data_IF_502757153771
#
_entry.id   IF_502757153771
#
_cell.length_a   1.000
_cell.length_b   1.000
_cell.length_c   1.000
_cell.angle_alpha   90.00
_cell.angle_beta   90.00
_cell.angle_gamma   90.00
#
_symmetry.space_group_name_H-M   'P 1'
#
loop_
_entity.id
_entity.type
_entity.pdbx_description
1 polymer ?
#
# COMPACT_ATOMS: atom_id res chain seq x y z
N UNK A 1 0.25 -1.84 34.88
CA UNK A 1 -0.09 -1.03 33.79
C UNK A 1 -1.24 -2.58 33.06
N UNK A 2 -2.03 -2.85 31.80
CA UNK A 2 -2.02 -4.02 31.18
C UNK A 2 -2.62 -3.36 30.08
N UNK A 3 -2.96 -4.78 29.22
CA UNK A 3 -4.05 -4.43 27.79
C UNK A 3 -5.45 -3.49 28.66
N UNK A 4 -5.81 -2.79 27.53
CA UNK A 4 -6.60 -1.66 27.38
C UNK A 4 -7.21 -0.40 27.97
N UNK A 5 -5.73 -0.02 29.46
CA UNK A 5 -5.72 0.96 30.15
C UNK A 5 -4.80 2.04 29.20
N UNK A 6 -5.53 3.31 29.64
CA UNK A 6 -5.52 4.67 28.87
C UNK A 6 -4.16 5.45 29.49
N UNK A 7 -3.20 5.85 28.66
CA UNK A 7 -2.41 6.13 29.18
C UNK A 7 -1.72 7.48 28.55
N UNK A 8 -1.29 8.68 29.13
CA UNK A 8 -1.28 9.86 28.49
C UNK A 8 0.49 10.08 28.12
N UNK A 9 0.87 10.36 26.45
CA UNK A 9 2.22 10.23 26.61
C UNK A 9 2.33 10.83 25.48
N UNK A 10 3.91 11.82 25.55
CA UNK A 10 4.79 12.03 24.83
C UNK A 10 5.27 11.64 23.57
N UNK A 11 5.24 11.62 21.72
CA UNK A 11 5.45 10.93 21.08
C UNK A 11 7.13 11.79 21.05
N UNK A 12 8.50 10.80 21.36
CA UNK A 12 9.72 11.03 20.90
C UNK A 12 10.78 10.97 20.18
N UNK A 13 9.99 9.83 19.50
CA UNK A 13 10.75 9.18 18.10
C UNK A 13 10.13 8.19 17.40
N UNK A 14 10.42 8.20 16.29
CA UNK A 14 9.65 7.37 15.19
C UNK A 14 10.17 5.69 15.14
N UNK A 15 9.65 4.48 15.46
CA UNK A 15 9.57 2.66 15.11
C UNK A 15 9.92 2.36 13.42
N UNK A 16 10.59 1.93 13.07
CA UNK A 16 10.91 1.51 12.01
C UNK A 16 9.77 1.36 11.14
N UNK A 17 8.63 0.87 11.51
CA UNK A 17 7.22 0.46 10.71
C UNK A 17 6.85 1.68 10.68
N UNK A 18 6.74 2.93 11.18
CA UNK A 18 6.19 4.36 11.26
C UNK A 18 5.44 4.50 12.34
N UNK A 19 5.40 3.42 13.61
CA UNK A 19 4.66 4.00 15.09
C UNK A 19 5.34 4.68 15.60
N UNK A 20 4.80 5.96 15.90
CA UNK A 20 5.19 6.98 17.41
C UNK A 20 5.80 5.76 18.07
N UNK A 21 6.90 6.51 18.90
CA UNK A 21 7.88 5.82 20.27
C UNK A 21 7.58 7.25 21.36
N UNK A 22 6.96 6.38 22.33
CA UNK A 22 7.26 7.45 23.40
C UNK A 22 7.09 6.42 25.12
N UNK A 23 7.63 7.09 25.91
CA UNK A 23 7.70 6.38 27.02
C UNK A 23 6.39 7.11 28.11
N UNK A 24 6.19 5.65 29.01
CA UNK A 24 5.66 5.95 30.19
C UNK A 24 5.68 4.84 31.40
N UNK A 25 6.36 5.69 32.62
CA UNK A 25 6.39 5.18 33.83
C UNK A 25 8.00 4.09 33.31
N UNK A 26 8.64 4.44 32.94
CA UNK A 26 10.02 4.01 32.48
C UNK A 26 9.93 2.98 31.32
N UNK A 27 8.60 2.74 30.77
CA UNK A 27 8.55 1.37 29.27
C UNK A 27 8.36 2.47 28.47
N UNK A 28 9.07 1.81 27.31
CA UNK A 28 8.65 2.02 25.81
C UNK A 28 7.34 1.84 24.82
N UNK A 29 6.26 2.40 24.54
CA UNK A 29 5.26 2.16 23.80
C UNK A 29 5.89 3.07 22.40
N UNK A 30 5.43 1.50 21.76
CA UNK A 30 5.06 1.76 20.23
C UNK A 30 3.55 2.22 19.85
N UNK A 31 3.30 3.14 19.23
CA UNK A 31 1.95 3.84 19.15
C UNK A 31 1.86 4.17 17.38
N UNK A 32 0.71 3.58 17.36
CA UNK A 32 0.19 3.05 15.91
C UNK A 32 -0.32 4.40 15.21
N UNK A 33 -0.23 5.25 14.64
CA UNK A 33 -1.07 6.68 13.84
C UNK A 33 -0.51 7.76 15.05
N UNK A 34 0.69 7.60 15.74
CA UNK A 34 1.43 8.78 16.16
C UNK A 34 2.00 9.70 15.74
N UNK A 35 2.20 10.97 15.54
CA UNK A 35 3.59 11.57 15.03
C UNK A 35 3.90 12.16 15.80
N UNK A 36 5.66 12.14 15.68
CA UNK A 36 6.81 12.78 15.98
C UNK A 36 6.70 13.45 16.74
N UNK A 37 6.34 14.31 18.01
CA UNK A 37 6.04 15.23 18.94
C UNK A 37 4.71 15.43 19.19
N UNK A 38 3.92 14.39 18.83
CA UNK A 38 2.16 14.74 19.51
C UNK A 38 2.11 13.99 21.25
N UNK A 39 1.26 14.91 21.66
CA UNK A 39 0.71 14.65 22.94
C UNK A 39 -0.41 13.84 22.78
N UNK A 40 -0.73 12.99 23.29
CA UNK A 40 -1.69 11.69 22.96
C UNK A 40 -2.42 10.72 24.70
N UNK A 41 -4.07 10.77 24.35
CA UNK A 41 -4.04 9.48 25.11
C UNK A 41 -3.93 8.56 24.07
N UNK A 42 -3.05 7.10 24.58
CA UNK A 42 -2.95 6.00 23.86
C UNK A 42 -3.13 4.63 24.78
N UNK A 43 -4.42 3.71 24.00
CA UNK A 43 -4.86 2.32 24.63
C UNK A 43 -3.88 1.81 24.41
N UNK A 44 -3.54 1.16 25.21
CA UNK A 44 -2.73 -0.34 25.57
C UNK A 44 -3.17 -1.53 24.92
N UNK A 45 -2.98 -1.98 23.32
CA UNK A 45 -3.38 -3.11 22.70
C UNK A 45 -2.32 -4.56 23.25
N UNK A 46 -0.90 -4.73 23.67
CA UNK A 46 -0.60 -5.41 24.03
C UNK A 46 0.70 -4.98 25.25
N UNK A 47 0.99 -5.61 25.95
CA UNK A 47 2.19 -5.87 26.88
C UNK A 47 3.57 -6.94 26.43
N UNK A 48 4.43 -6.49 26.41
CA UNK A 48 6.06 -7.39 26.59
C UNK A 48 6.36 -6.89 28.03
N UNK A 49 7.59 -7.49 28.79
CA UNK A 49 8.44 -7.51 29.34
C UNK A 49 8.88 -6.15 29.40
N UNK A 50 9.78 -5.40 28.31
CA UNK A 50 10.17 -4.28 28.43
C UNK A 50 10.13 -3.55 27.42
N UNK A 51 8.40 -3.24 26.89
CA UNK A 51 7.78 -2.37 25.65
C UNK A 51 6.53 -2.94 26.20
N UNK A 52 5.32 -2.03 24.99
CA UNK A 52 4.56 -2.58 25.08
C UNK A 52 3.62 -1.62 23.33
N UNK A 53 2.57 -1.80 23.39
CA UNK A 53 2.11 -1.51 21.80
C UNK A 53 0.89 -0.50 22.17
N UNK A 54 0.79 0.68 21.34
CA UNK A 54 -1.06 0.79 21.59
C UNK A 54 -1.30 1.87 20.00
N UNK A 55 -2.65 2.01 20.77
CA UNK A 55 -3.05 2.95 19.56
C UNK A 55 -3.75 4.42 20.33
N UNK A 56 -3.30 5.24 19.16
CA UNK A 56 -4.01 6.81 19.89
C UNK A 56 -5.61 6.26 19.79
N UNK A 57 -5.91 6.74 20.95
CA UNK A 57 -7.22 7.05 21.35
C UNK A 57 -7.87 8.31 21.18
N UNK A 58 -7.47 9.58 21.84
CA UNK A 58 -7.33 11.65 21.85
C UNK A 58 -5.85 11.50 20.97
N UNK A 59 -5.63 12.60 20.45
CA UNK A 59 -4.95 13.67 20.56
C UNK A 59 -4.89 14.84 21.26
N UNK A 60 -4.19 15.11 22.15
CA UNK A 60 -4.19 16.09 23.39
C UNK A 60 -3.76 17.24 22.49
N UNK A 61 -2.38 17.03 21.88
CA UNK A 61 -2.03 18.07 21.65
C UNK A 61 -0.92 17.98 20.00
N UNK A 62 -1.65 18.33 18.75
CA UNK A 62 -1.14 17.86 17.73
C UNK A 62 0.45 18.71 17.86
N UNK A 63 1.24 17.20 17.22
CA UNK A 63 2.67 18.19 16.51
C UNK A 63 2.12 19.06 15.62
N UNK A 64 3.60 19.83 15.46
CA UNK A 64 3.62 20.91 14.38
C UNK A 64 3.82 20.42 13.14
N UNK A 65 4.29 18.99 13.01
CA UNK A 65 4.60 18.25 12.04
C UNK A 65 3.48 17.75 11.48
N UNK A 66 2.68 17.42 12.38
CA UNK A 66 1.37 16.30 11.65
C UNK A 66 0.56 17.36 10.94
N UNK A 67 -0.03 16.45 9.52
CA UNK A 67 -0.66 16.86 8.58
C UNK A 67 -1.50 16.26 8.31
N UNK A 68 -2.84 16.68 8.08
CA UNK A 68 -4.27 15.83 7.65
C UNK A 68 -3.43 15.09 6.71
N UNK A 69 -3.79 13.99 5.93
CA UNK A 69 -3.58 12.62 5.42
C UNK A 69 -4.63 13.00 4.10
N UNK A 70 -3.98 13.12 2.59
CA UNK A 70 -4.75 12.73 1.88
C UNK A 70 -5.88 12.11 1.33
N UNK A 71 -5.01 10.83 2.31
CA UNK A 71 -6.22 9.44 1.80
C UNK A 71 -7.07 9.78 3.07
N UNK A 72 -8.14 9.80 2.98
CA UNK A 72 -9.48 8.93 3.83
C UNK A 72 -9.24 7.91 4.46
N UNK A 73 -8.67 7.05 4.03
CA UNK A 73 -8.78 5.60 4.28
C UNK A 73 -7.04 4.94 5.03
N UNK A 74 -6.38 6.15 5.88
CA UNK A 74 -4.51 5.91 5.45
C UNK A 74 -4.92 5.25 7.48
N UNK A 75 -5.44 5.12 8.08
CA UNK A 75 -5.97 4.80 9.37
C UNK A 75 -6.84 3.02 9.43
N UNK A 76 -7.04 3.03 8.24
CA UNK A 76 -7.67 1.75 7.59
C UNK A 76 -7.15 0.96 7.29
N UNK A 77 -6.66 1.49 5.82
CA UNK A 77 -5.86 0.66 4.54
C UNK A 77 -3.93 0.46 5.17
N UNK A 78 -3.49 -0.67 4.76
CA UNK A 78 -2.34 -0.92 5.28
C UNK A 78 -1.33 -0.47 4.35
N UNK A 79 -1.25 0.20 3.22
CA UNK A 79 -0.31 0.69 2.58
C UNK A 79 0.23 1.54 3.01
N UNK A 80 -0.16 2.41 4.03
CA UNK A 80 0.48 3.64 4.03
C UNK A 80 0.67 4.04 6.00
N UNK A 81 1.69 4.06 6.07
CA UNK A 81 1.80 4.36 8.10
C UNK A 81 1.95 5.72 8.29
N UNK A 82 2.91 6.80 7.43
CA UNK A 82 3.50 7.86 7.52
C UNK A 82 2.44 9.00 6.57
N UNK A 83 1.84 8.84 6.86
CA UNK A 83 1.00 10.16 5.82
C UNK A 83 0.47 11.53 6.53
N UNK A 84 0.08 10.98 7.88
CA UNK A 84 0.17 12.50 8.43
C UNK A 84 1.23 13.28 9.41
N UNK A 85 2.58 12.78 8.97
CA UNK A 85 3.44 13.25 9.03
C UNK A 85 4.32 13.87 7.65
N UNK A 86 4.33 15.70 8.53
CA UNK A 86 4.96 16.28 7.12
C UNK A 86 6.15 15.63 5.95
N UNK A 87 5.89 15.79 4.85
CA UNK A 87 6.87 15.29 4.10
C UNK A 87 8.34 15.66 4.05
N UNK A 88 8.32 16.53 4.25
CA UNK A 88 9.75 17.14 4.80
C UNK A 88 10.37 16.11 6.20
N UNK A 89 9.32 16.03 7.06
CA UNK A 89 9.83 15.10 8.37
C UNK A 89 9.86 13.42 7.59
N UNK A 90 9.13 13.46 6.88
CA UNK A 90 9.35 11.86 5.64
C UNK A 90 10.38 11.45 5.32
N UNK A 91 11.42 12.71 4.83
CA UNK A 91 12.32 12.56 4.30
C UNK A 91 13.73 12.45 5.63
N UNK A 92 13.75 13.47 6.66
CA UNK A 92 14.16 13.67 7.64
C UNK A 92 14.07 11.69 8.45
N UNK A 93 12.97 11.44 8.23
CA UNK A 93 12.98 10.23 9.17
C UNK A 93 13.54 9.18 8.61
N UNK A 94 13.19 9.24 6.80
CA UNK A 94 13.92 8.00 6.20
C UNK A 94 15.76 8.31 6.40
N UNK A 95 16.30 9.18 6.35
CA UNK A 95 18.07 9.20 6.17
C UNK A 95 18.23 9.27 7.48
N UNK A 96 17.76 9.79 8.92
CA UNK A 96 17.67 9.20 10.51
C UNK A 96 17.64 7.27 10.52
N UNK A 97 16.88 7.01 9.73
CA UNK A 97 16.55 5.46 9.70
C UNK A 97 17.86 5.01 9.01
N UNK A 98 18.08 5.15 7.99
CA UNK A 98 19.39 5.06 6.96
C UNK A 98 20.48 4.92 7.92
N UNK A 99 21.13 6.20 8.45
CA UNK A 99 21.82 6.56 9.24
C UNK A 99 22.30 5.55 10.53
N UNK A 100 20.96 5.58 11.41
CA UNK A 100 20.96 4.52 12.32
C UNK A 100 21.00 3.45 12.04
N UNK A 101 20.92 2.78 10.99
CA UNK A 101 21.00 1.18 10.61
C UNK A 101 22.64 1.06 10.43
N UNK A 102 22.96 2.03 9.54
CA UNK A 102 24.18 1.95 9.24
C UNK A 102 25.75 2.49 10.28
N UNK A 103 25.48 2.98 11.57
CA UNK A 103 26.19 3.01 12.89
C UNK A 103 26.00 2.01 13.67
N UNK A 104 24.53 1.57 13.72
CA UNK A 104 24.19 0.61 15.21
C UNK A 104 24.02 -0.91 14.65
N UNK A 105 24.14 -0.94 12.93
CA UNK A 105 24.16 -2.79 12.88
C UNK A 105 25.33 -2.52 11.89
N UNK A 106 25.47 -1.85 11.04
CA UNK A 106 26.69 -1.71 10.30
C UNK A 106 27.89 -1.76 10.88
N UNK A 107 28.06 -0.91 11.77
CA UNK A 107 29.29 -0.45 13.15
C UNK A 107 29.69 0.45 12.54
N UNK A 108 29.43 1.24 11.11
CA UNK A 108 30.26 2.47 11.42
C UNK A 108 30.09 3.82 12.05
N UNK A 109 31.80 4.27 12.20
CA UNK A 109 31.71 5.27 13.22
C UNK A 109 30.62 6.55 12.85
N UNK A 110 30.28 7.41 13.50
CA UNK A 110 28.99 8.47 12.90
C UNK A 110 29.75 9.33 12.42
N UNK A 111 30.91 9.91 12.78
CA UNK A 111 31.71 10.67 11.63
C UNK A 111 31.94 10.45 10.48
N UNK A 112 32.24 9.23 10.14
CA UNK A 112 32.19 9.04 8.93
C UNK A 112 30.95 8.67 7.85
N UNK A 113 29.93 8.13 8.72
CA UNK A 113 28.25 8.32 7.96
C UNK A 113 28.11 9.93 7.61
N UNK A 114 28.21 10.92 8.57
CA UNK A 114 27.94 12.15 8.71
C UNK A 114 28.87 12.90 7.66
N UNK A 115 29.95 12.24 7.51
CA UNK A 115 30.58 13.35 6.07
C UNK A 115 30.19 12.53 4.95
N UNK A 116 29.80 11.45 4.53
CA UNK A 116 29.56 10.74 3.13
C UNK A 116 27.89 10.84 2.74
N UNK A 117 27.28 10.78 4.04
CA UNK A 117 25.85 10.81 3.31
C UNK A 117 25.45 11.65 3.27
N UNK A 118 24.85 11.98 1.85
CA UNK A 118 23.92 12.93 1.18
C UNK A 118 22.32 12.89 1.66
N UNK A 119 22.16 14.06 1.78
CA UNK A 119 20.27 14.31 1.56
C UNK A 119 19.84 13.62 0.49
N UNK A 120 18.61 12.63 1.41
CA UNK A 120 17.83 12.06 1.07
C UNK A 120 16.95 12.59 -0.09
N UNK A 121 17.07 12.36 -1.21
CA UNK A 121 16.52 12.74 -2.28
C UNK A 121 14.67 12.57 -2.09
N UNK A 122 14.27 13.79 -1.87
CA UNK A 122 12.58 13.86 -1.98
C UNK A 122 11.98 14.14 -3.75
N UNK A 123 10.82 13.66 -3.98
CA UNK A 123 9.96 13.95 -4.59
C UNK A 123 9.27 15.42 -4.82
N UNK A 124 9.03 15.80 -5.72
CA UNK A 124 8.34 17.09 -5.78
C UNK A 124 7.22 16.71 -5.61
N UNK A 125 6.14 16.09 -6.29
CA UNK A 125 4.98 15.65 -6.02
C UNK A 125 5.08 14.27 -5.44
N UNK A 126 4.87 13.81 -4.03
CA UNK A 126 4.49 12.36 -3.25
C UNK A 126 3.82 12.20 -3.62
N UNK A 127 2.82 12.30 -4.26
CA UNK A 127 1.13 11.25 -4.47
C UNK A 127 1.51 11.30 -6.01
N UNK A 128 0.72 9.91 -6.93
CA UNK A 128 0.74 9.39 -8.09
C UNK A 128 1.90 9.11 -8.57
N UNK A 129 2.84 8.81 -7.70
CA UNK A 129 3.97 8.56 -8.46
C UNK A 129 4.18 6.42 -8.73
N UNK A 130 3.24 6.35 -8.16
CA UNK A 130 2.84 4.19 -8.21
C UNK A 130 2.65 3.77 -9.62
N UNK A 131 3.58 3.26 -10.48
CA UNK A 131 3.71 2.72 -12.11
C UNK A 131 2.68 1.36 -12.03
N UNK A 132 3.13 1.07 -10.14
CA UNK A 132 2.16 -0.38 -9.88
C UNK A 132 1.13 -0.52 -9.68
N UNK A 133 0.09 -1.25 -9.74
CA UNK A 133 -0.46 -2.02 -8.38
C UNK A 133 -1.40 -2.99 -8.45
N UNK A 134 -1.62 -3.40 -7.54
CA UNK A 134 -1.94 -4.96 -7.78
C UNK A 134 -3.07 -5.05 -6.47
N UNK A 135 -4.59 -4.65 -7.44
CA UNK A 135 -5.62 -4.41 -6.33
C UNK A 135 -6.46 -5.98 -5.88
N UNK A 136 -6.66 -6.65 -4.89
CA UNK A 136 -7.10 -7.56 -4.56
C UNK A 136 -8.64 -7.67 -4.58
N UNK A 137 -10.01 -8.43 -5.27
CA UNK A 137 -10.65 -8.57 -5.68
C UNK A 137 -11.60 -9.40 -4.56
N UNK A 138 -12.78 -8.61 -3.87
CA UNK A 138 -13.67 -9.47 -2.91
C UNK A 138 -14.79 -8.72 -3.23
N UNK A 139 -15.71 -9.62 -1.83
CA UNK A 139 -17.02 -8.82 -2.32
C UNK A 139 -17.40 -8.14 -1.10
N UNK A 140 -18.47 -7.39 -1.29
CA UNK A 140 -18.91 -6.71 -0.01
C UNK A 140 -20.27 -7.45 0.64
N UNK A 141 -21.10 -7.04 1.43
CA UNK A 141 -22.05 -7.32 2.64
C UNK A 141 -23.15 -7.88 1.27
N UNK A 142 -23.39 -7.40 0.12
CA UNK A 142 -24.21 -7.52 -0.70
C UNK A 142 -24.05 -8.47 -1.57
N UNK A 143 -22.82 -9.32 -1.53
CA UNK A 143 -22.21 -10.05 -2.60
C UNK A 143 -21.63 -9.31 -3.97
N UNK A 144 -21.47 -8.15 -3.79
CA UNK A 144 -21.01 -7.37 -5.04
C UNK A 144 -19.55 -7.21 -5.17
N UNK A 145 -19.06 -7.90 -6.40
CA UNK A 145 -17.63 -6.90 -6.33
C UNK A 145 -16.95 -5.81 -5.93
N UNK A 146 -16.07 -6.06 -5.14
CA UNK A 146 -14.99 -4.78 -4.69
C UNK A 146 -14.01 -4.85 -4.62
N UNK A 147 -12.95 -3.85 -5.23
CA UNK A 147 -11.72 -3.65 -5.67
C UNK A 147 -11.02 -3.12 -4.34
N UNK A 148 -9.79 -3.09 -3.73
CA UNK A 148 -9.43 -2.24 -2.63
C UNK A 148 -7.65 -3.11 -2.24
N UNK A 149 -7.99 -2.82 -0.86
CA UNK A 149 -6.59 -3.26 -0.18
C UNK A 149 -6.86 -3.83 0.96
N UNK A 150 -5.99 -4.76 1.56
CA UNK A 150 -6.45 -5.25 2.56
C UNK A 150 -5.50 -4.23 3.62
N UNK A 151 -6.50 -4.65 4.90
CA UNK A 151 -6.54 -3.99 5.75
C UNK A 151 -5.24 -3.94 6.54
N UNK A 152 -4.54 -3.72 7.57
CA UNK A 152 -3.36 -3.78 8.02
C UNK A 152 -3.48 -5.33 8.70
N UNK A 153 -2.91 -6.24 8.64
CA UNK A 153 -2.38 -7.29 9.35
C UNK A 153 -3.92 -8.38 8.96
N UNK A 154 -5.01 -8.19 8.32
CA UNK A 154 -5.93 -8.77 7.43
C UNK A 154 -6.15 -9.24 6.55
N UNK A 155 -6.75 -10.05 5.87
CA UNK A 155 -7.24 -10.42 4.28
C UNK A 155 -8.44 -9.62 3.87
N UNK A 156 -9.03 -8.52 5.02
CA UNK A 156 -10.12 -7.78 4.81
C UNK A 156 -10.07 -6.84 3.72
N UNK A 157 -10.80 -6.94 2.64
CA UNK A 157 -10.60 -6.10 1.71
C UNK A 157 -11.17 -4.36 1.92
N UNK A 158 -10.39 -3.35 2.40
CA UNK A 158 -10.85 -2.05 2.13
C UNK A 158 -10.95 -1.48 0.70
N UNK A 159 -12.40 -1.28 0.41
CA UNK A 159 -12.31 -0.71 -1.14
C UNK A 159 -11.98 0.26 -1.20
N UNK A 160 -11.33 0.72 -2.04
CA UNK A 160 -10.55 1.77 -2.51
C UNK A 160 -10.64 2.60 -4.00
N UNK A 161 -11.73 3.97 -3.79
CA UNK A 161 -12.37 4.41 -5.26
C UNK A 161 -10.69 4.97 -5.29
N UNK A 162 -9.65 6.03 -4.75
CA UNK A 162 -9.11 6.43 -5.47
C UNK A 162 -8.01 6.16 -4.11
N UNK A 163 -6.39 5.42 -4.82
CA UNK A 163 -5.67 5.69 -4.27
C UNK A 163 -4.45 6.80 -4.79
N UNK A 164 -4.10 7.41 -3.37
CA UNK A 164 -3.26 8.35 -4.00
C UNK A 164 -1.99 8.52 -4.27
N UNK A 165 -1.45 7.32 -4.37
CA UNK A 165 -0.08 6.75 -4.73
C UNK A 165 -0.49 6.69 -6.32
N UNK A 166 -1.73 5.64 -6.18
CA UNK A 166 -1.50 5.00 -7.15
C UNK A 166 -1.84 6.56 -8.69
N UNK A 167 -1.53 5.82 -9.84
CA UNK A 167 -2.13 6.97 -11.35
C UNK A 167 -3.31 6.68 -11.33
N UNK A 168 -4.81 7.60 -11.49
CA UNK A 168 -5.91 7.69 -11.60
C UNK A 168 -6.84 6.94 -12.41
N UNK A 169 -5.68 6.43 -13.81
CA UNK A 169 -6.40 5.30 -14.60
C UNK A 169 -6.71 4.04 -13.67
N UNK A 170 -6.15 3.83 -12.61
CA UNK A 170 -5.93 2.59 -11.55
C UNK A 170 -7.80 2.69 -11.40
N UNK A 171 -9.00 3.71 -11.24
CA UNK A 171 -9.67 3.74 -10.53
C UNK A 171 -10.39 3.63 -11.76
N UNK A 172 -10.30 4.10 -13.18
CA UNK A 172 -11.24 3.85 -14.42
C UNK A 172 -10.97 2.67 -15.03
N UNK A 173 -10.17 1.82 -14.92
CA UNK A 173 -9.60 0.08 -14.48
C UNK A 173 -10.35 -0.68 -14.12
N UNK A 174 -10.73 -0.46 -12.95
CA UNK A 174 -11.22 -1.20 -11.70
C UNK A 174 -12.22 -0.79 -11.84
N UNK A 175 -13.07 -0.10 -12.09
CA UNK A 175 -14.75 0.32 -12.76
C UNK A 175 -14.75 -0.62 -13.68
N UNK A 176 -14.16 -0.64 -14.58
CA UNK A 176 -14.74 -1.38 -15.72
C UNK A 176 -14.52 -2.91 -15.61
N UNK A 177 -13.57 -2.94 -14.74
CA UNK A 177 -13.56 -5.08 -14.34
C UNK A 177 -14.68 -5.32 -13.73
N UNK A 178 -15.10 -3.99 -12.43
CA UNK A 178 -16.21 -4.60 -11.63
C UNK A 178 -17.50 -4.62 -12.27
N UNK A 179 -17.52 -3.59 -13.26
CA UNK A 179 -18.83 -3.30 -13.71
C UNK A 179 -18.60 -4.53 -14.88
N UNK A 180 -17.59 -5.51 -15.35
CA UNK A 180 -17.99 -6.47 -16.50
C UNK A 180 -18.18 -7.66 -15.25
N UNK A 181 -17.94 -7.91 -14.16
CA UNK A 181 -17.94 -8.81 -12.91
C UNK A 181 -19.31 -9.28 -12.76
N UNK A 182 -20.26 -7.84 -13.16
CA UNK A 182 -21.52 -7.58 -12.19
C UNK A 182 -22.16 -7.99 -13.47
N UNK A 183 -21.72 -7.19 -14.52
CA UNK A 183 -22.84 -7.84 -16.01
C UNK A 183 -22.67 -9.29 -16.09
N UNK A 184 -21.36 -9.69 -16.10
CA UNK A 184 -21.42 -11.42 -16.56
C UNK A 184 -21.59 -12.42 -15.50
N UNK A 185 -22.14 -11.63 -14.01
CA UNK A 185 -22.14 -13.01 -12.88
C UNK A 185 -20.83 -13.35 -12.67
N UNK A 186 -20.21 -12.80 -12.79
CA UNK A 186 -18.16 -13.40 -12.42
C UNK A 186 -17.74 -13.18 -10.92
N UNK A 187 -17.59 -14.36 -10.06
CA UNK A 187 -17.95 -13.85 -8.57
C UNK A 187 -15.89 -13.79 -8.46
N UNK A 188 -16.16 -12.89 -7.42
CA UNK A 188 -14.81 -12.68 -6.77
C UNK A 188 -13.97 -14.10 -6.26
N UNK A 189 -12.97 -14.30 -5.72
CA UNK A 189 -12.39 -15.52 -5.36
C UNK A 189 -12.37 -15.01 -3.45
N UNK A 190 -12.96 -15.95 -2.93
CA UNK A 190 -12.81 -15.98 -1.79
C UNK A 190 -11.72 -16.95 -0.79
N UNK A 191 -10.80 -16.44 -0.17
CA UNK A 191 -9.51 -17.47 0.32
C UNK A 191 -9.82 -18.40 0.90
N UNK A 192 -11.31 -18.02 1.94
CA UNK A 192 -11.59 -19.20 2.72
C UNK A 192 -12.64 -19.92 2.54
N UNK A 193 -13.01 -20.16 1.05
CA UNK A 193 -14.02 -21.05 0.38
C UNK A 193 -13.09 -21.43 -0.40
N UNK A 194 -11.94 -21.12 -1.40
CA UNK A 194 -11.42 -21.48 -2.12
C UNK A 194 -12.03 -21.35 -3.66
N UNK A 195 -13.51 -20.36 -3.55
CA UNK A 195 -14.50 -20.60 -4.52
C UNK A 195 -14.57 -19.09 -5.17
N UNK A 196 -14.96 -19.06 -6.36
CA UNK A 196 -15.07 -17.73 -7.13
C UNK A 196 -13.64 -17.72 -7.97
N UNK A 197 -13.96 -16.73 -9.18
CA UNK A 197 -12.96 -16.62 -10.69
C UNK A 197 -11.52 -15.58 -10.05
N UNK A 198 -11.97 -14.17 -10.16
CA UNK A 198 -11.33 -13.02 -9.98
C UNK A 198 -10.49 -12.81 -8.57
N UNK A 199 -9.58 -12.84 -8.74
CA UNK A 199 -8.31 -12.69 -7.25
C UNK A 199 -8.37 -11.39 -6.96
N UNK A 200 -7.28 -11.01 -8.48
CA UNK A 200 -6.76 -9.92 -8.39
C UNK A 200 -6.98 -9.15 -9.38
N UNK A 201 -6.44 -7.64 -9.82
CA UNK A 201 -6.60 -6.98 -10.82
C UNK A 201 -5.05 -6.26 -10.80
N UNK A 202 -3.87 -6.52 -11.58
CA UNK A 202 -2.53 -5.90 -11.62
C UNK A 202 -2.58 -4.50 -12.65
N UNK A 203 -2.41 -3.83 -12.69
CA UNK A 203 -1.91 -2.18 -13.33
C UNK A 203 -0.74 -2.38 -13.27
N UNK A 204 -0.25 -2.03 -14.79
CA UNK A 204 0.99 -0.92 -14.48
C UNK A 204 1.04 0.32 -15.62
N UNK A 205 1.76 1.38 -15.77
CA UNK A 205 1.32 2.55 -16.12
C UNK A 205 2.75 3.05 -16.66
N UNK A 206 2.78 3.52 -18.26
CA UNK A 206 4.36 3.81 -18.35
C UNK A 206 4.47 5.54 -18.78
N UNK A 207 4.62 5.86 -17.25
CA UNK A 207 4.67 7.49 -17.07
C UNK A 207 5.43 8.46 -19.00
N UNK A 208 5.98 8.35 -19.18
CA UNK A 208 6.55 8.71 -20.50
C UNK A 208 5.40 8.16 -21.79
N UNK A 209 5.34 7.03 -21.70
CA UNK A 209 4.75 6.22 -22.81
C UNK A 209 3.11 6.40 -23.36
N UNK A 210 2.66 6.46 -21.64
CA UNK A 210 1.07 6.51 -20.94
C UNK A 210 0.07 5.36 -21.28
N UNK A 211 1.31 4.10 -21.52
CA UNK A 211 1.15 2.94 -22.22
C UNK A 211 0.18 2.23 -20.77
N UNK A 212 -0.81 1.66 -20.49
CA UNK A 212 -1.02 0.97 -19.73
C UNK A 212 -1.59 -0.72 -20.72
N UNK A 213 -1.21 -1.27 -18.71
CA UNK A 213 -1.18 -2.85 -19.13
C UNK A 213 -1.99 -3.49 -18.12
N UNK A 214 -3.19 -4.36 -18.33
CA UNK A 214 -3.73 -4.71 -17.19
C UNK A 214 -3.98 -6.33 -17.18
N UNK A 215 -3.52 -6.88 -16.24
CA UNK A 215 -3.69 -8.10 -16.01
C UNK A 215 -4.46 -8.76 -14.98
N UNK A 216 -5.55 -9.34 -15.32
CA UNK A 216 -6.44 -10.00 -14.23
C UNK A 216 -6.26 -11.24 -13.88
N UNK A 217 -6.11 -12.01 -12.66
CA UNK A 217 -5.30 -12.81 -11.86
C UNK A 217 -6.27 -13.94 -11.81
N UNK A 218 -6.80 -14.93 -12.21
CA UNK A 218 -8.33 -15.77 -11.80
C UNK A 218 -7.72 -16.90 -11.34
N UNK A 219 -8.82 -17.76 -10.83
CA UNK A 219 -8.51 -18.98 -9.79
C UNK A 219 -9.62 -19.92 -11.15
N UNK A 220 -8.47 -20.07 -12.19
CA UNK A 220 -9.15 -20.83 -13.60
C UNK A 220 -8.37 -20.35 -14.58
N UNK A 221 -9.03 -21.41 -15.97
CA UNK A 221 -8.15 -21.13 -16.87
C UNK A 221 -9.15 -19.83 -18.00
N UNK A 222 -10.18 -19.37 -17.39
CA UNK A 222 -10.58 -18.47 -18.72
C UNK A 222 -11.74 -17.48 -17.80
N UNK A 223 -11.78 -16.50 -18.42
CA UNK A 223 -13.03 -15.64 -18.19
C UNK A 223 -14.52 -15.94 -19.33
N UNK A 224 -15.44 -15.49 -18.31
CA UNK A 224 -16.99 -15.73 -19.14
C UNK A 224 -17.02 -14.29 -19.59
N UNK A 225 -17.54 -15.05 -21.30
CA UNK A 225 -17.26 -13.70 -21.97
C UNK A 225 -16.38 -12.58 -22.02
N UNK A 226 -15.69 -12.94 -22.23
CA UNK A 226 -14.23 -12.01 -22.10
C UNK A 226 -13.95 -11.10 -22.84
N UNK A 227 -15.02 -10.47 -24.01
CA UNK A 227 -15.09 -9.93 -25.63
C UNK A 227 -15.62 -8.87 -24.67
N UNK A 228 -16.48 -8.80 -23.86
CA UNK A 228 -16.93 -7.63 -23.24
C UNK A 228 -15.96 -7.30 -22.30
N UNK A 229 -14.94 -8.04 -21.15
CA UNK A 229 -13.89 -7.07 -20.60
C UNK A 229 -12.87 -6.36 -21.73
N UNK A 230 -12.69 -7.09 -23.11
CA UNK A 230 -11.71 -6.40 -23.37
C UNK A 230 -12.31 -4.80 -24.09
N UNK A 231 -13.50 -4.96 -24.64
CA UNK A 231 -14.05 -3.89 -25.11
C UNK A 231 -14.33 -2.39 -24.34
N UNK A 232 -14.44 -3.18 -23.40
CA UNK A 232 -14.49 -2.24 -21.93
C UNK A 232 -13.43 -1.30 -21.46
N UNK A 233 -12.20 -2.53 -22.01
CA UNK A 233 -11.14 -1.80 -21.22
C UNK A 233 -9.91 -1.21 -22.48
N UNK A 234 -10.59 -1.73 -23.95
CA UNK A 234 -9.78 -0.94 -24.69
C UNK A 234 -10.34 0.54 -25.03
N UNK A 235 -11.68 1.17 -24.53
CA UNK A 235 -12.19 1.97 -24.63
C UNK A 235 -11.00 3.09 -24.06
N UNK A 236 -10.52 2.65 -23.17
CA UNK A 236 -9.46 3.49 -21.78
C UNK A 236 -8.11 3.78 -22.87
N UNK A 237 -8.14 5.09 -22.75
CA UNK A 237 -7.15 5.99 -23.48
C UNK A 237 -6.01 5.33 -22.96
N UNK A 238 -4.38 4.77 -24.15
CA UNK A 238 -2.99 4.44 -23.42
C UNK A 238 -3.35 2.81 -23.22
N UNK A 239 -4.53 2.38 -23.53
CA UNK A 239 -4.87 0.84 -22.94
C UNK A 239 -3.49 0.29 -24.09
N UNK A 240 -2.24 -0.86 -24.18
CA UNK A 240 -1.80 -1.52 -24.59
C UNK A 240 -1.50 -2.88 -24.59
N UNK A 241 -2.12 -3.17 -23.56
CA UNK A 241 -2.07 -4.77 -23.20
C UNK A 241 -2.58 -5.31 -22.34
N UNK A 242 -3.76 -6.21 -22.36
CA UNK A 242 -4.49 -7.30 -21.44
C UNK A 242 -4.35 -8.40 -21.22
N UNK A 243 -4.31 -8.58 -20.24
CA UNK A 243 -3.88 -10.18 -19.76
C UNK A 243 -4.92 -11.14 -18.83
N UNK A 244 -4.74 -12.40 -18.90
CA UNK A 244 -4.92 -13.14 -17.53
C UNK A 244 -4.00 -13.81 -16.73
N UNK A 245 -3.77 -14.04 -15.85
CA UNK A 245 -2.99 -14.76 -15.34
C UNK A 245 -3.58 -15.97 -14.49
N UNK A 246 -2.93 -17.48 -14.46
CA UNK A 246 -3.99 -18.25 -13.73
C UNK A 246 -3.03 -18.44 -12.47
N UNK A 247 -4.05 -18.55 -11.25
CA UNK A 247 -3.47 -19.13 -10.03
C UNK A 247 -4.23 -19.30 -9.51
N UNK A 248 -4.40 -21.15 -9.58
CA UNK A 248 -5.38 -21.41 -8.54
C UNK A 248 -4.65 -22.21 -7.09
N UNK A 249 -3.44 -22.00 -6.79
CA UNK A 249 -2.47 -22.24 -6.50
C UNK A 249 -3.46 -21.51 -4.65
N UNK A 250 -3.32 -22.24 -3.69
CA UNK A 250 -3.50 -21.05 -2.18
C UNK A 250 -2.78 -21.08 -1.45
N UNK A 251 -1.96 -19.96 -2.04
CA UNK A 251 -1.21 -19.05 -1.71
C UNK A 251 -0.79 -17.93 -1.51
N UNK A 252 0.02 -16.86 -0.74
CA UNK A 252 -0.34 -15.79 -0.84
C UNK A 252 0.74 -14.63 -2.08
N UNK A 253 1.27 -15.22 -2.73
CA UNK A 253 1.68 -15.40 -4.34
C UNK A 253 1.17 -14.96 -4.98
N UNK A 254 0.73 -13.90 -5.57
CA UNK A 254 -0.44 -12.97 -6.84
C UNK A 254 -0.61 -13.75 -8.08
N UNK A 255 0.70 -13.85 -8.68
CA UNK A 255 0.99 -14.16 -9.99
C UNK A 255 1.28 -15.79 -9.71
N UNK A 256 0.39 -16.37 -10.79
CA UNK A 256 0.28 -17.73 -11.05
C UNK A 256 1.84 -18.09 -12.09
N UNK A 257 2.24 -19.32 -12.44
CA UNK A 257 2.88 -19.53 -13.36
C UNK A 257 2.52 -19.48 -15.14
N UNK A 258 1.19 -19.24 -15.37
CA UNK A 258 0.89 -19.00 -16.76
C UNK A 258 0.00 -17.98 -17.13
N UNK A 259 0.54 -17.02 -17.78
CA UNK A 259 0.37 -15.83 -17.89
C UNK A 259 -0.11 -15.58 -19.72
N UNK A 260 -1.52 -14.92 -20.06
CA UNK A 260 -1.70 -15.24 -21.66
C UNK A 260 -2.18 -13.58 -21.50
N UNK A 261 -1.63 -13.55 -22.88
CA UNK A 261 -2.16 -11.87 -23.60
C UNK A 261 -3.46 -12.30 -24.01
N UNK A 262 -4.24 -11.36 -23.92
CA UNK A 262 -5.69 -11.94 -24.22
C UNK A 262 -5.87 -10.59 -25.81
N UNK A 263 -5.36 -9.67 -25.16
CA UNK A 263 -5.44 -8.29 -26.52
C UNK A 263 -4.12 -7.32 -26.24
N UNK A 264 -3.99 -7.01 -27.86
CA UNK A 264 -2.55 -6.14 -27.66
C UNK A 264 -1.17 -6.75 -27.36
N UNK A 265 -0.28 -5.80 -27.11
CA UNK A 265 0.86 -6.28 -27.10
C UNK A 265 1.37 -7.21 -25.70
N UNK A 266 2.06 -8.46 -25.45
CA UNK A 266 2.40 -8.57 -23.72
C UNK A 266 3.42 -7.03 -23.19
N UNK A 267 3.61 -7.06 -23.54
CA UNK A 267 4.53 -5.84 -22.87
C UNK A 267 4.01 -4.50 -22.94
N UNK A 268 4.51 -3.43 -22.39
CA UNK A 268 4.42 -1.97 -22.58
C UNK A 268 5.92 -1.41 -22.13
N UNK A 269 6.02 -0.31 -22.95
CA UNK A 269 7.26 0.69 -22.95
C UNK A 269 7.05 1.33 -21.45
N UNK A 270 8.39 1.26 -20.75
CA UNK A 270 8.42 2.15 -19.74
C UNK A 270 10.27 2.53 -20.08
N UNK A 271 10.04 4.44 -20.23
CA UNK A 271 11.17 4.84 -20.06
C UNK A 271 11.59 5.12 -18.89
N UNK A 272 12.96 4.86 -18.61
CA UNK A 272 13.67 5.57 -17.33
C UNK A 272 14.95 6.10 -17.53
N UNK A 273 14.93 7.75 -17.61
CA UNK A 273 15.73 8.59 -18.24
C UNK A 273 16.62 8.31 -17.39
N UNK A 274 17.13 7.88 -15.87
CA UNK A 274 17.92 8.06 -14.82
C UNK A 274 19.06 7.04 -14.58
N UNK A 275 18.36 5.82 -14.95
CA UNK A 275 18.99 4.45 -14.35
C UNK A 275 20.00 4.06 -15.22
N UNK A 276 21.37 4.20 -15.96
CA UNK A 276 22.47 3.23 -16.74
C UNK A 276 22.86 2.39 -15.63
N UNK A 277 21.12 1.50 -15.06
CA UNK A 277 21.46 0.35 -14.19
C UNK A 277 21.73 -0.78 -15.14
N UNK A 278 22.70 -1.45 -15.25
CA UNK A 278 23.64 -2.80 -15.37
C UNK A 278 22.77 -3.91 -15.28
N UNK A 279 21.62 -4.34 -15.30
CA UNK A 279 21.29 -5.47 -14.81
C UNK A 279 20.69 -6.53 -16.00
#
# INVERSE_FOLDING_TARGET
MQKNDIIELKIEDMGVDGEGIGKYDGMTFFVKDAVLGDEIEARITKMKKNYGYARVEQILSPSKFRVTPQCELHRRCGGCQIQALDYEKQLEFKQNKVRGNLIRIGGFAPELIDRIMFPVVGMKEPYRYRNKAQFPIGADKDGNPVAGFYAARTHSIIPVNDCKLGVEENQIILNEVLSYMKECHVASYDENTGKGLVRHVLIRYGFTTKELMVCVIINGNSLPKVEKLIDRLTAIEGMKSISINQNTKKTNVILGDVTKCIWGDPYITCLLYTSPSPR
#
